data_IF_910198831316
#
_entry.id   IF_910198831316
#
_cell.length_a   1.000
_cell.length_b   1.000
_cell.length_c   1.000
_cell.angle_alpha   90.00
_cell.angle_beta   90.00
_cell.angle_gamma   90.00
#
_symmetry.space_group_name_H-M   'P 1'
#
loop_
_entity.id
_entity.type
_entity.pdbx_description
1 polymer ?
#
# COMPACT_ATOMS: atom_id res chain seq x y z
N UNK A 1 -4.29 7.34 -7.06
CA UNK A 1 -3.67 8.31 -6.13
C UNK A 1 -2.97 9.32 -6.68
N UNK A 2 -1.68 8.79 -7.41
CA UNK A 2 -1.18 10.43 -8.06
C UNK A 2 -1.68 11.11 -8.88
N UNK A 3 -2.87 11.21 -9.64
CA UNK A 3 -3.55 12.18 -9.94
C UNK A 3 -4.11 13.24 -8.76
N UNK A 4 -4.75 12.56 -7.74
CA UNK A 4 -5.22 13.46 -6.51
C UNK A 4 -3.90 14.03 -5.97
N UNK A 5 -2.64 13.52 -5.85
CA UNK A 5 -1.45 14.23 -5.51
C UNK A 5 -0.80 15.43 -6.54
N UNK A 6 -0.64 15.33 -7.35
CA UNK A 6 -0.85 16.21 -8.16
C UNK A 6 -2.16 17.36 -8.25
N UNK A 7 -3.21 16.92 -8.16
CA UNK A 7 -4.05 18.02 -7.62
C UNK A 7 -4.38 18.89 -6.39
N UNK A 8 -3.32 18.25 -5.27
CA UNK A 8 -3.31 18.40 -4.47
C UNK A 8 -2.00 19.76 -3.99
N UNK A 9 -1.22 20.04 -5.48
CA UNK A 9 -0.42 20.57 -5.36
C UNK A 9 0.75 20.09 -5.22
N UNK A 10 1.28 18.08 -5.70
CA UNK A 10 2.60 18.09 -5.88
C UNK A 10 2.99 18.48 -7.15
N UNK A 11 4.37 19.08 -7.01
CA UNK A 11 5.42 19.66 -8.33
C UNK A 11 5.20 18.09 -9.48
N UNK A 12 5.62 17.09 -8.92
CA UNK A 12 6.04 15.91 -9.50
C UNK A 12 5.55 14.56 -9.23
N UNK A 13 4.71 14.01 -9.61
CA UNK A 13 4.47 12.37 -9.21
C UNK A 13 4.76 11.28 -10.19
N UNK A 14 5.86 10.53 -9.93
CA UNK A 14 6.27 9.28 -10.07
C UNK A 14 5.10 8.24 -9.46
N UNK A 15 4.75 7.71 -10.07
CA UNK A 15 3.79 6.72 -9.64
C UNK A 15 4.76 4.90 -10.57
N UNK A 16 4.59 4.14 -9.68
CA UNK A 16 5.70 2.80 -10.01
C UNK A 16 4.58 1.60 -9.74
N UNK A 17 4.63 1.07 -10.70
CA UNK A 17 3.57 -0.32 -10.75
C UNK A 17 3.95 -1.06 -11.89
N UNK A 18 4.26 -2.44 -11.72
CA UNK A 18 4.39 -3.23 -13.14
C UNK A 18 3.02 -4.04 -13.71
N UNK A 19 2.23 -3.49 -13.02
CA UNK A 19 0.99 -4.47 -13.52
C UNK A 19 0.18 -3.86 -14.92
N UNK A 20 0.09 -4.09 -16.24
CA UNK A 20 -0.66 -3.49 -17.26
C UNK A 20 -1.56 -2.66 -17.16
N UNK A 21 -2.28 -3.09 -16.37
CA UNK A 21 -3.94 -3.33 -15.91
C UNK A 21 -3.93 -1.76 -14.93
N UNK A 22 -3.32 -1.28 -14.21
CA UNK A 22 -2.95 0.01 -13.57
C UNK A 22 -1.94 1.17 -14.48
N UNK A 23 -1.57 0.62 -15.22
CA UNK A 23 -1.18 1.89 -16.78
C UNK A 23 -2.09 2.03 -17.65
N UNK A 24 -2.92 1.18 -17.87
CA UNK A 24 -4.18 1.17 -18.88
C UNK A 24 -5.18 2.35 -17.86
N UNK A 25 -5.55 2.09 -16.42
CA UNK A 25 -5.99 2.79 -16.18
C UNK A 25 -5.81 4.07 -15.53
N UNK A 26 -4.51 4.32 -15.36
CA UNK A 26 -3.54 5.69 -15.62
C UNK A 26 -3.56 6.21 -17.03
N UNK A 27 -3.23 5.43 -17.88
CA UNK A 27 -3.56 6.39 -19.29
C UNK A 27 -5.18 6.13 -19.97
N UNK A 28 -6.28 5.69 -18.95
CA UNK A 28 -7.17 6.64 -19.22
C UNK A 28 -8.03 7.82 -18.53
N UNK A 29 -7.37 7.37 -17.45
CA UNK A 29 -7.72 8.87 -16.84
C UNK A 29 -6.96 9.85 -17.45
N UNK A 30 -5.47 10.24 -16.91
CA UNK A 30 -4.47 10.88 -18.34
C UNK A 30 -5.74 11.76 -19.66
N UNK A 31 -6.70 11.01 -20.41
CA UNK A 31 -7.27 11.31 -21.80
C UNK A 31 -8.26 12.47 -20.85
N UNK A 32 -9.04 12.22 -19.70
CA UNK A 32 -9.95 13.16 -19.17
C UNK A 32 -9.61 13.73 -18.71
N UNK A 33 -8.10 14.52 -18.28
CA UNK A 33 -7.36 15.19 -17.32
C UNK A 33 -6.85 16.14 -18.11
N UNK A 34 -7.22 17.61 -18.20
CA UNK A 34 -6.70 18.37 -18.94
C UNK A 34 -5.22 18.80 -19.15
N UNK A 35 -4.92 18.74 -20.32
CA UNK A 35 -3.60 18.94 -20.83
C UNK A 35 -2.14 19.74 -19.79
N UNK A 36 -2.78 20.76 -18.63
CA UNK A 36 -2.13 21.52 -17.82
C UNK A 36 -1.16 20.57 -16.89
N UNK A 37 -1.81 19.23 -16.71
CA UNK A 37 -1.83 18.40 -15.81
C UNK A 37 -0.80 17.04 -16.13
N UNK A 38 -1.04 17.33 -17.31
CA UNK A 38 -0.46 15.71 -18.03
C UNK A 38 1.26 15.48 -17.36
N UNK A 39 1.39 16.69 -17.56
CA UNK A 39 3.56 16.98 -17.02
C UNK A 39 3.70 16.59 -15.79
N UNK A 40 2.67 17.03 -14.89
CA UNK A 40 3.23 16.57 -13.14
C UNK A 40 3.38 15.21 -12.82
N UNK A 41 1.99 14.18 -13.70
CA UNK A 41 2.25 12.99 -13.49
C UNK A 41 3.07 11.38 -14.24
N UNK A 42 3.79 11.12 -13.94
CA UNK A 42 4.65 10.12 -14.70
C UNK A 42 4.09 8.70 -14.58
N UNK A 43 4.38 7.64 -14.87
CA UNK A 43 3.89 6.07 -15.05
C UNK A 43 5.53 5.67 -15.44
N UNK A 44 5.60 4.74 -14.46
CA UNK A 44 6.93 3.72 -15.10
C UNK A 44 6.36 2.35 -14.66
N UNK A 45 6.13 1.52 -16.09
CA UNK A 45 5.80 0.37 -15.29
C UNK A 45 6.76 -0.37 -15.04
N UNK A 46 7.62 -0.35 -14.26
CA UNK A 46 8.54 -1.18 -13.75
C UNK A 46 8.12 -1.53 -11.84
N UNK A 47 8.58 -2.72 -11.36
CA UNK A 47 8.69 -2.79 -10.39
C UNK A 47 9.97 -1.89 -9.33
N UNK A 48 9.32 -1.88 -8.49
CA UNK A 48 10.30 -1.15 -7.06
C UNK A 48 12.11 -1.49 -7.32
N UNK A 49 11.88 -2.63 -7.39
CA UNK A 49 13.70 -3.14 -7.40
C UNK A 49 14.54 -2.92 -8.44
N UNK A 50 13.57 -2.23 -9.49
CA UNK A 50 14.26 -1.93 -10.88
C UNK A 50 14.96 -0.19 -10.83
N UNK A 51 14.41 0.27 -9.66
CA UNK A 51 14.95 1.81 -8.85
C UNK A 51 16.17 1.72 -8.62
N UNK A 52 17.03 2.59 -8.91
CA UNK A 52 18.31 2.53 -8.21
C UNK A 52 18.12 2.51 -6.71
N UNK A 53 18.84 1.71 -5.63
CA UNK A 53 18.73 1.43 -4.30
C UNK A 53 18.84 2.98 -3.82
N UNK A 54 19.19 4.28 -4.03
CA UNK A 54 19.56 5.26 -3.60
C UNK A 54 19.61 6.35 -4.01
N UNK A 55 18.54 6.49 -5.20
CA UNK A 55 17.99 7.92 -6.04
C UNK A 55 17.96 9.12 -5.07
N UNK A 56 17.86 9.27 -3.83
CA UNK A 56 17.30 9.85 -2.59
C UNK A 56 16.80 11.45 -3.41
N UNK A 57 15.48 11.25 -4.52
CA UNK A 57 14.74 12.25 -5.21
C UNK A 57 13.53 12.47 -4.57
N UNK A 58 13.21 12.02 -3.66
CA UNK A 58 11.10 12.14 -3.69
C UNK A 58 11.55 13.06 -1.92
N UNK A 59 10.79 13.91 -2.11
CA UNK A 59 10.23 14.04 -0.42
C UNK A 59 9.25 14.00 0.56
N UNK A 60 8.23 12.93 -0.63
CA UNK A 60 7.31 11.88 -0.05
C UNK A 60 7.39 10.62 -0.90
N UNK A 61 7.53 9.89 -0.25
CA UNK A 61 7.23 8.55 -0.93
C UNK A 61 5.46 7.66 -0.71
N UNK A 62 5.06 7.15 -1.30
CA UNK A 62 3.70 6.21 -0.63
C UNK A 62 4.07 4.75 -0.81
N UNK A 63 3.78 4.03 -0.54
CA UNK A 63 3.17 2.46 -0.79
C UNK A 63 2.08 2.23 0.20
N UNK A 64 1.54 2.06 -0.63
CA UNK A 64 -0.02 1.80 -0.48
C UNK A 64 -0.61 0.42 -0.62
N UNK A 65 -0.56 -0.59 0.24
CA UNK A 65 -1.18 -2.13 -0.28
C UNK A 65 -0.31 -2.72 -1.19
N UNK A 66 1.11 -2.81 -0.96
CA UNK A 66 2.24 -3.17 -1.36
C UNK A 66 2.82 -4.05 -0.03
N UNK A 67 3.33 -4.10 0.84
CA UNK A 67 3.99 -4.37 2.13
C UNK A 67 3.33 -6.01 1.86
N UNK A 68 2.31 -6.15 2.55
CA UNK A 68 1.93 -7.74 2.79
C UNK A 68 2.68 -8.24 1.33
N UNK A 69 2.18 -7.67 0.26
CA UNK A 69 2.74 -8.58 -0.80
C UNK A 69 4.46 -9.05 -1.02
N UNK A 70 5.17 -8.64 0.14
CA UNK A 70 6.77 -8.42 -0.32
C UNK A 70 6.93 -9.58 0.82
N UNK A 71 7.95 -10.67 0.47
CA UNK A 71 8.73 -11.88 0.86
C UNK A 71 9.59 -10.83 2.32
N UNK A 72 10.06 -9.96 1.75
CA UNK A 72 11.20 -9.46 2.24
C UNK A 72 10.73 -8.17 3.07
N UNK A 73 10.11 -8.08 3.83
CA UNK A 73 9.54 -6.49 4.73
C UNK A 73 10.67 -5.09 4.82
N UNK A 74 11.74 -5.96 5.35
CA UNK A 74 12.92 -5.12 5.87
C UNK A 74 13.63 -4.68 4.25
N UNK A 75 13.57 -5.26 3.68
CA UNK A 75 14.21 -4.86 2.16
C UNK A 75 13.51 -4.09 1.47
N UNK A 76 12.09 -4.26 0.86
CA UNK A 76 11.01 -3.24 1.28
C UNK A 76 11.26 -2.02 1.35
N UNK A 77 10.99 -2.04 2.72
CA UNK A 77 11.50 -0.63 3.53
C UNK A 77 12.67 0.18 3.13
N UNK A 78 13.35 -0.45 3.48
CA UNK A 78 15.25 -0.12 2.94
C UNK A 78 15.19 0.82 1.50
N UNK A 79 14.53 -0.33 0.28
CA UNK A 79 14.40 0.48 -0.70
C UNK A 79 13.64 1.63 -1.28
N UNK A 80 12.52 1.92 -0.21
CA UNK A 80 11.67 2.65 -0.02
C UNK A 80 12.46 3.92 0.60
N UNK A 81 12.95 3.64 1.76
CA UNK A 81 13.85 4.66 2.34
C UNK A 81 15.25 5.32 1.52
N UNK A 82 15.61 4.61 0.84
CA UNK A 82 16.54 4.83 -0.39
C UNK A 82 16.10 5.64 -1.45
N UNK A 83 14.75 6.04 -1.44
CA UNK A 83 14.15 6.97 -2.26
C UNK A 83 14.12 8.29 -2.04
N UNK A 84 13.86 8.14 -0.81
CA UNK A 84 13.71 9.74 0.26
C UNK A 84 14.77 10.01 0.27
N UNK A 85 15.01 11.80 -0.20
CA UNK A 85 15.81 13.02 0.45
C UNK A 85 15.67 12.64 1.85
N UNK A 86 17.28 13.15 2.24
CA UNK A 86 17.19 13.60 3.68
C UNK A 86 16.23 14.29 4.16
N UNK A 87 15.07 13.57 5.43
CA UNK A 87 14.12 14.40 6.10
C UNK A 87 12.69 14.04 5.41
N UNK A 88 12.88 13.45 4.32
CA UNK A 88 12.00 13.08 3.42
C UNK A 88 10.92 12.21 4.09
N UNK A 89 9.51 11.56 3.73
CA UNK A 89 8.36 11.28 4.34
C UNK A 89 8.14 9.81 3.67
N UNK A 90 7.88 8.96 4.50
CA UNK A 90 7.14 7.88 4.04
C UNK A 90 5.72 7.78 4.59
N UNK A 91 4.63 7.27 3.52
CA UNK A 91 3.61 6.81 4.15
C UNK A 91 3.22 5.59 3.70
N UNK A 92 2.81 4.89 4.61
CA UNK A 92 2.89 3.55 4.52
C UNK A 92 1.16 3.01 5.04
N UNK A 93 0.74 2.51 3.53
CA UNK A 93 -0.82 1.79 4.26
C UNK A 93 -0.06 0.03 3.68
N UNK A 94 -0.85 -0.94 4.65
CA UNK A 94 -0.77 -1.76 5.02
C UNK A 94 -1.99 -2.47 5.23
N UNK A 95 -2.20 -3.70 5.12
CA UNK A 95 -3.21 -4.74 5.97
C UNK A 95 -2.46 -5.04 7.67
N UNK A 96 -3.34 -5.12 8.72
CA UNK A 96 -2.90 -5.16 9.98
C UNK A 96 -3.37 -6.04 9.94
N UNK A 97 -3.31 -6.26 12.01
CA UNK A 97 -4.10 -7.67 12.74
C UNK A 97 -3.95 -6.45 14.48
N UNK A 98 -4.77 -6.98 15.19
CA UNK A 98 -4.68 -6.60 15.99
C UNK A 98 -3.79 -7.75 17.15
N UNK A 99 -3.30 -6.95 18.28
CA UNK A 99 -2.24 -7.60 19.06
C UNK A 99 -0.88 -6.83 19.00
N UNK A 100 0.03 -7.18 20.13
CA UNK A 100 1.11 -6.70 20.26
C UNK A 100 2.35 -6.03 19.36
N UNK A 101 3.59 -5.58 19.79
CA UNK A 101 4.80 -5.75 19.47
C UNK A 101 5.82 -6.80 18.59
N UNK A 102 4.63 -8.52 19.12
CA UNK A 102 5.54 -9.33 18.83
C UNK A 102 4.31 -10.37 17.81
N UNK A 103 3.14 -9.22 17.73
CA UNK A 103 2.08 -10.14 17.00
C UNK A 103 2.14 -9.93 15.48
N UNK A 104 2.55 -10.91 14.46
CA UNK A 104 2.53 -11.03 12.99
C UNK A 104 1.81 -12.87 12.42
N UNK A 105 0.82 -12.38 12.04
CA UNK A 105 0.09 -13.59 10.89
C UNK A 105 0.35 -13.65 10.07
N UNK A 106 0.97 -15.06 9.99
CA UNK A 106 1.65 -15.72 8.66
C UNK A 106 0.36 -16.39 8.04
N UNK A 107 -0.36 -16.10 6.98
CA UNK A 107 -1.22 -16.93 6.58
C UNK A 107 -0.51 -18.59 5.87
N UNK A 108 -1.34 -19.47 6.27
CA UNK A 108 -0.50 -20.52 5.74
C UNK A 108 -0.65 -20.93 4.46
N UNK A 109 -1.95 -20.42 3.65
CA UNK A 109 -2.02 -20.59 2.48
C UNK A 109 -2.69 -19.18 1.20
N UNK A 110 -3.46 -18.65 1.87
CA UNK A 110 -3.74 -17.26 1.15
C UNK A 110 -4.45 -16.56 2.80
N UNK A 111 -4.88 -15.46 2.40
CA UNK A 111 -5.46 -14.53 3.22
C UNK A 111 -6.62 -13.58 2.55
N UNK A 112 -8.05 -14.04 2.60
CA UNK A 112 -9.05 -13.37 1.84
C UNK A 112 -9.19 -13.50 0.30
N UNK A 113 -8.36 -14.65 -0.09
CA UNK A 113 -8.61 -15.09 -1.22
C UNK A 113 -7.22 -15.02 -2.15
N UNK A 114 -6.74 -14.12 -1.43
CA UNK A 114 -5.48 -13.44 -2.31
C UNK A 114 -3.91 -14.50 -1.67
N UNK A 115 -3.55 -15.17 -2.69
CA UNK A 115 -2.63 -16.48 -2.34
C UNK A 115 -0.91 -15.67 -2.15
N UNK A 116 -0.64 -14.13 -2.32
CA UNK A 116 0.46 -13.59 -2.23
C UNK A 116 0.48 -12.55 -0.88
N UNK A 117 -0.03 -12.63 0.02
CA UNK A 117 -0.59 -12.32 1.38
C UNK A 117 1.24 -13.21 1.54
N UNK A 118 2.11 -12.67 2.12
CA UNK A 118 3.20 -13.33 3.12
C UNK A 118 2.84 -13.08 5.13
N UNK A 119 2.60 -12.06 5.08
CA UNK A 119 2.25 -11.68 6.40
C UNK A 119 1.38 -10.05 6.92
N UNK A 120 0.59 -10.43 8.24
CA UNK A 120 -0.07 -9.53 8.55
C UNK A 120 0.52 -8.91 9.87
N UNK A 121 1.38 -7.75 10.35
CA UNK A 121 1.86 -7.33 11.19
C UNK A 121 0.59 -6.76 12.31
N UNK A 122 0.72 -6.78 13.23
CA UNK A 122 -0.03 -5.52 14.15
C UNK A 122 0.37 -4.31 14.09
N UNK A 123 -0.06 -3.03 14.51
CA UNK A 123 0.74 -1.80 14.28
C UNK A 123 1.58 -1.50 15.37
N UNK A 124 1.69 -2.33 16.11
CA UNK A 124 3.12 -2.23 16.76
C UNK A 124 3.98 -2.41 16.44
N UNK A 125 3.87 -4.12 16.25
CA UNK A 125 4.99 -5.02 15.50
C UNK A 125 5.13 -3.89 13.95
N UNK A 126 4.63 -2.96 13.43
CA UNK A 126 5.05 -2.76 12.04
C UNK A 126 6.07 -0.83 12.32
N UNK A 127 5.38 -0.88 13.76
CA UNK A 127 5.87 0.65 13.83
C UNK A 127 7.59 0.11 14.53
N UNK A 128 7.86 -1.32 15.04
CA UNK A 128 9.00 -1.41 15.75
C UNK A 128 9.66 -1.89 13.94
N UNK A 129 9.63 -2.72 13.25
CA UNK A 129 9.81 -2.62 12.05
C UNK A 129 10.50 -1.11 11.21
N UNK A 130 9.50 -0.32 11.08
CA UNK A 130 10.16 1.12 10.65
C UNK A 130 11.22 1.82 11.12
N UNK A 131 11.06 1.44 12.86
CA UNK A 131 12.17 2.34 13.69
C UNK A 131 13.37 1.21 13.14
N UNK A 132 13.53 -0.11 12.96
CA UNK A 132 14.49 -1.14 12.87
C UNK A 132 14.62 -1.03 11.71
N UNK A 133 14.04 -0.44 10.14
CA UNK A 133 14.51 -0.51 9.18
C UNK A 133 15.14 1.51 9.08
N UNK A 134 15.18 1.97 10.13
CA UNK A 134 15.90 3.13 10.22
C UNK A 134 15.18 4.80 10.17
N UNK A 135 13.91 4.61 10.07
CA UNK A 135 12.80 5.92 10.37
C UNK A 135 12.88 6.19 11.52
N UNK A 136 12.33 7.18 11.73
CA UNK A 136 12.49 8.15 13.31
C UNK A 136 10.73 8.58 12.67
N UNK A 137 10.19 9.51 13.90
CA UNK A 137 9.06 9.97 14.19
C UNK A 137 8.15 8.68 13.60
N UNK A 138 7.82 7.84 14.13
CA UNK A 138 6.75 6.77 13.51
C UNK A 138 5.52 6.93 14.11
N UNK A 139 4.77 7.17 13.21
CA UNK A 139 2.97 7.35 14.00
C UNK A 139 2.27 6.62 13.51
N UNK A 140 1.37 6.17 13.76
CA UNK A 140 0.29 5.68 13.02
C UNK A 140 -0.59 6.51 12.48
N UNK A 141 -1.53 6.85 11.57
CA UNK A 141 -2.38 7.87 11.72
C UNK A 141 -3.44 7.33 11.03
N UNK A 142 -3.94 6.44 10.97
CA UNK A 142 -5.26 6.08 10.64
C UNK A 142 -5.43 3.73 11.15
N UNK A 143 -6.36 3.76 11.00
CA UNK A 143 -6.58 2.29 11.35
C UNK A 143 -7.95 1.80 11.03
N UNK A 144 -8.75 1.70 10.27
CA UNK A 144 -9.38 1.62 9.29
C UNK A 144 -9.79 -0.06 9.06
N UNK A 145 -11.11 -0.81 9.55
CA UNK A 145 -11.42 -2.06 8.87
C UNK A 145 -12.11 -1.77 7.38
N UNK A 146 -11.51 -2.38 6.36
CA UNK A 146 -12.32 -2.45 4.90
C UNK A 146 -13.40 -2.67 4.98
N UNK A 147 -14.69 -1.80 4.38
CA UNK A 147 -15.74 -2.01 4.17
C UNK A 147 -16.16 -2.65 3.58
N UNK A 148 -17.57 -3.00 3.24
CA UNK A 148 -17.78 -3.46 1.84
C UNK A 148 -18.61 -2.13 0.99
N UNK A 149 -18.48 -0.92 1.62
CA UNK A 149 -19.26 0.05 1.35
C UNK A 149 -17.85 0.79 0.03
N UNK A 150 -16.97 0.87 0.69
CA UNK A 150 -15.57 1.14 0.22
C UNK A 150 -15.10 0.30 -1.46
N UNK A 151 -15.58 -1.29 -0.61
CA UNK A 151 -14.66 -2.50 -1.86
C UNK A 151 -16.47 -3.02 -2.52
N UNK A 152 -17.23 -2.28 -3.02
CA UNK A 152 -18.47 -2.63 -3.19
C UNK A 152 -18.23 -2.73 -4.43
N UNK A 153 -19.59 -4.11 -5.06
CA UNK A 153 -20.13 -4.85 -6.28
C UNK A 153 -20.10 -3.86 -6.76
N UNK A 154 -19.94 -3.55 -8.07
CA UNK A 154 -20.41 -2.53 -9.04
C UNK A 154 -21.16 -3.52 -10.63
N UNK A 155 -21.81 -3.09 -11.55
CA UNK A 155 -21.86 -3.68 -12.69
C UNK A 155 -20.95 -4.17 -13.51
N UNK A 156 -20.09 -3.37 -13.35
CA UNK A 156 -19.04 -3.09 -14.15
C UNK A 156 -17.93 -4.02 -13.55
N UNK A 157 -17.69 -4.75 -12.54
CA UNK A 157 -17.05 -5.28 -11.93
C UNK A 157 -17.21 -7.36 -12.65
N UNK A 158 -16.02 -8.21 -12.66
CA UNK A 158 -15.75 -8.84 -13.40
C UNK A 158 -15.27 -9.87 -12.10
N UNK A 159 -14.64 -9.15 -11.44
CA UNK A 159 -14.14 -9.60 -10.22
C UNK A 159 -14.80 -9.52 -8.97
N UNK A 160 -14.31 -10.61 -7.98
CA UNK A 160 -14.66 -10.53 -6.55
C UNK A 160 -14.92 -9.31 -5.65
N UNK A 161 -15.80 -9.24 -4.59
CA UNK A 161 -15.46 -7.95 -3.90
C UNK A 161 -15.44 -8.43 -2.56
N UNK A 162 -14.70 -7.34 -1.33
CA UNK A 162 -14.71 -7.58 -0.32
C UNK A 162 -15.84 -9.06 0.09
N UNK A 163 -17.05 -8.61 -0.09
CA UNK A 163 -18.25 -9.79 0.47
C UNK A 163 -17.92 -10.93 0.18
N UNK A 164 -17.41 -10.95 -1.08
CA UNK A 164 -16.75 -12.57 -1.46
C UNK A 164 -15.82 -12.86 -0.58
N UNK A 165 -14.89 -12.40 0.27
CA UNK A 165 -13.70 -12.52 0.63
C UNK A 165 -14.02 -13.10 2.33
N UNK A 166 -14.91 -12.83 2.66
CA UNK A 166 -15.59 -12.11 3.84
C UNK A 166 -16.36 -14.33 4.25
N UNK A 167 -16.29 -14.97 6.02
CA UNK A 167 -17.01 -15.63 5.93
C UNK A 167 -18.80 -15.18 5.66
N UNK A 168 -19.27 -15.97 5.23
CA UNK A 168 -21.18 -15.61 5.41
C UNK A 168 -21.81 -15.33 6.38
N UNK A 169 -20.96 -16.37 7.08
CA UNK A 169 -22.05 -16.63 8.56
C UNK A 169 -20.94 -15.66 9.89
N UNK A 170 -19.66 -15.14 9.58
CA UNK A 170 -19.09 -14.33 10.35
C UNK A 170 -18.51 -13.12 9.88
N UNK A 171 -18.96 -12.31 9.20
CA UNK A 171 -18.21 -11.34 8.74
C UNK A 171 -16.94 -10.29 9.49
N UNK A 172 -17.18 -10.81 10.45
CA UNK A 172 -15.45 -10.61 11.13
C UNK A 172 -14.18 -10.99 10.76
N UNK A 173 -14.55 -12.52 9.59
CA UNK A 173 -13.49 -13.56 9.35
C UNK A 173 -13.41 -13.31 7.77
N UNK A 174 -12.24 -14.06 7.52
CA UNK A 174 -12.03 -13.87 6.07
C UNK A 174 -12.63 -15.78 5.43
N UNK A 175 -13.01 -16.18 4.44
CA UNK A 175 -13.50 -17.57 4.55
C UNK A 175 -12.81 -18.65 4.90
N UNK A 176 -11.05 -17.92 4.56
CA UNK A 176 -10.03 -19.19 5.51
C UNK A 176 -10.20 -19.18 7.18
N UNK A 177 -11.00 -18.22 7.75
CA UNK A 177 -11.26 -18.26 9.13
C UNK A 177 -10.08 -17.08 9.87
N UNK A 178 -9.21 -16.51 9.27
CA UNK A 178 -8.33 -15.34 9.60
C UNK A 178 -9.23 -13.83 9.92
N UNK A 179 -8.88 -13.05 10.54
CA UNK A 179 -9.38 -11.74 10.83
C UNK A 179 -9.59 -10.98 9.47
N UNK A 180 -11.12 -10.39 9.73
CA UNK A 180 -11.20 -9.31 8.61
C UNK A 180 -10.51 -8.19 7.96
N UNK A 181 -10.09 -8.37 6.56
CA UNK A 181 -9.07 -7.05 6.48
C UNK A 181 -9.35 -5.97 7.25
N UNK A 182 -8.03 -5.32 7.98
CA UNK A 182 -8.28 -4.26 8.59
C UNK A 182 -6.55 -3.59 8.09
N UNK A 183 -6.57 -2.33 7.63
CA UNK A 183 -5.89 -1.43 7.07
C UNK A 183 -5.08 -0.29 8.38
N UNK A 184 -3.44 -0.10 8.64
CA UNK A 184 -3.19 0.96 9.12
C UNK A 184 -2.62 1.84 7.94
N UNK A 185 -2.40 3.19 8.14
CA UNK A 185 -1.46 4.07 7.51
C UNK A 185 -0.66 4.47 8.92
N UNK A 186 0.89 4.76 8.33
CA UNK A 186 1.63 4.77 9.15
C UNK A 186 2.17 5.81 8.63
N UNK A 187 2.80 7.17 9.39
CA UNK A 187 3.96 8.14 8.57
C UNK A 187 5.35 8.17 9.25
N UNK A 188 6.29 7.97 8.81
CA UNK A 188 7.75 7.74 9.02
C UNK A 188 8.51 8.69 8.51
N UNK A 189 9.53 9.54 8.97
CA UNK A 189 10.88 10.25 8.42
C UNK A 189 11.99 9.55 8.49
N UNK A 190 12.84 9.70 7.25
CA UNK A 190 13.93 9.66 7.50
C UNK A 190 15.22 10.33 7.61
#
# INVERSE_FOLDING_TARGET
HGWRMAGAGAETVIIIDPSCLFYHQFMAIRHFVGAADHYKTHYIPVPLEALPEHSQLFDTVFSMGVLYHRQSPFEHLQQLKGQLVKGGELVLETLVIDGDANTVLVPHDRYAQMNNVYFLPSVEALTGWLEKAGFSEVRCVDVAVTSTEEQRKTEWMTYHSLADFLDPTDGSKTIEGYPAPKRATLIAKK
#
